data_IF_024084553987
#
_entry.id   IF_024084553987
#
_cell.length_a   1.000
_cell.length_b   1.000
_cell.length_c   1.000
_cell.angle_alpha   90.00
_cell.angle_beta   90.00
_cell.angle_gamma   90.00
#
_symmetry.space_group_name_H-M   'P 1'
#
loop_
_entity.id
_entity.type
_entity.pdbx_description
1 polymer ?
#
# COMPACT_ATOMS: atom_id res chain seq x y z
N UNK A 1 -2.66 -9.05 -0.70
CA UNK A 1 -3.96 -9.09 -0.67
C UNK A 1 -4.27 -7.32 -0.44
N UNK A 2 -5.22 -6.56 -1.30
CA UNK A 2 -5.54 -5.24 -0.86
C UNK A 2 -6.65 -5.45 0.34
N UNK A 3 -6.60 -4.72 1.57
CA UNK A 3 -7.34 -4.40 2.24
C UNK A 3 -8.15 -3.05 1.96
N UNK A 4 -9.61 -2.89 2.32
CA UNK A 4 -10.23 -1.95 2.27
C UNK A 4 -10.89 -1.20 3.58
N UNK A 5 -10.62 0.21 3.63
CA UNK A 5 -10.50 0.83 4.85
C UNK A 5 -11.59 1.68 4.13
N UNK A 6 -12.85 1.70 5.03
CA UNK A 6 -14.16 2.49 4.83
C UNK A 6 -14.60 3.49 5.70
N UNK A 7 -15.31 5.01 5.45
CA UNK A 7 -15.46 5.24 6.69
C UNK A 7 -16.90 6.03 5.82
N UNK A 8 -16.22 7.85 5.37
CA UNK A 8 -17.05 8.37 4.33
C UNK A 8 -16.50 8.01 2.99
N UNK A 9 -15.00 7.84 3.34
CA UNK A 9 -14.20 8.07 2.12
C UNK A 9 -13.79 6.32 1.86
N UNK A 10 -13.62 6.03 0.72
CA UNK A 10 -13.00 4.63 0.02
C UNK A 10 -11.50 4.66 0.04
N UNK A 11 -10.33 3.84 0.89
CA UNK A 11 -9.27 3.60 0.94
C UNK A 11 -9.38 2.04 0.68
N UNK A 12 -8.22 1.97 -0.33
CA UNK A 12 -7.85 0.90 -0.89
C UNK A 12 -6.07 0.72 -0.05
N UNK A 13 -5.81 -0.20 0.60
CA UNK A 13 -4.63 -0.27 1.20
C UNK A 13 -3.71 -1.72 0.40
N UNK A 14 -2.14 -1.57 0.63
CA UNK A 14 -1.58 -3.15 1.03
C UNK A 14 -0.96 -2.62 1.75
N UNK A 15 -0.20 -3.59 2.57
CA UNK A 15 1.23 -3.71 3.40
C UNK A 15 2.04 -4.42 2.44
N UNK A 16 2.97 -2.61 2.52
CA UNK A 16 4.75 -3.65 2.31
C UNK A 16 5.17 -4.66 3.44
N UNK A 17 5.09 -5.73 2.97
CA UNK A 17 6.00 -6.58 3.81
C UNK A 17 7.28 -7.25 3.56
N UNK A 18 7.31 -7.39 2.21
CA UNK A 18 7.87 -8.13 1.44
C UNK A 18 7.71 -8.61 0.17
N UNK A 19 8.72 -9.24 -0.79
CA UNK A 19 8.98 -9.15 -2.34
C UNK A 19 7.26 -9.51 -2.64
N UNK A 20 6.38 -10.34 -2.13
CA UNK A 20 5.47 -10.89 -2.53
C UNK A 20 4.21 -9.53 -2.33
N UNK A 21 4.12 -8.69 -2.01
CA UNK A 21 3.31 -7.42 -1.81
C UNK A 21 3.79 -6.63 -3.10
N UNK A 22 4.70 -6.50 -3.44
CA UNK A 22 5.09 -5.48 -4.58
C UNK A 22 4.02 -5.96 -5.73
N UNK A 23 3.99 -7.03 -6.32
CA UNK A 23 2.82 -7.18 -7.35
C UNK A 23 1.68 -6.23 -6.96
N UNK A 24 0.80 -6.83 -6.06
CA UNK A 24 -0.39 -6.10 -5.68
C UNK A 24 -0.10 -4.72 -5.30
N UNK A 25 1.17 -3.88 -4.84
CA UNK A 25 1.20 -2.74 -4.68
C UNK A 25 1.50 -1.87 -6.46
N UNK A 26 1.69 -2.63 -7.19
CA UNK A 26 1.91 -2.25 -8.70
C UNK A 26 0.30 -2.06 -9.19
N UNK A 27 -0.34 -3.37 -9.22
CA UNK A 27 -1.94 -2.97 -9.58
C UNK A 27 -2.67 -2.27 -8.72
N UNK A 28 -2.49 -1.87 -7.35
CA UNK A 28 -3.06 -0.66 -7.19
C UNK A 28 -3.00 0.57 -7.29
N UNK A 29 -1.61 0.88 -7.78
CA UNK A 29 -0.83 2.18 -7.78
C UNK A 29 -0.37 2.37 -9.44
N UNK A 30 -0.43 1.19 -10.02
CA UNK A 30 0.02 1.58 -12.19
C UNK A 30 1.22 2.64 -11.91
N UNK A 31 2.11 2.75 -10.64
CA UNK A 31 3.35 3.18 -10.80
C UNK A 31 4.61 2.00 -10.77
N UNK A 32 5.64 2.70 -11.46
CA UNK A 32 7.00 2.04 -11.34
C UNK A 32 7.26 1.83 -9.84
N UNK A 33 8.21 0.72 -9.40
CA UNK A 33 8.55 0.75 -8.12
C UNK A 33 10.45 -0.11 -8.37
N UNK A 34 10.98 0.80 -7.61
CA UNK A 34 12.57 0.44 -7.47
C UNK A 34 12.15 -0.17 -5.79
N UNK A 35 13.36 -0.98 -5.73
CA UNK A 35 13.75 -1.84 -3.91
C UNK A 35 15.25 -1.57 -3.68
N UNK A 36 15.17 -1.64 -2.16
CA UNK A 36 16.29 -1.40 -1.72
C UNK A 36 16.53 -2.40 -0.79
N UNK A 37 17.62 -2.98 -0.77
CA UNK A 37 18.23 -3.96 -0.11
C UNK A 37 19.53 -3.73 0.70
N UNK A 38 19.21 -3.88 1.71
CA UNK A 38 21.01 -4.01 2.75
C UNK A 38 22.04 -5.13 2.00
N UNK A 39 23.01 -4.77 2.43
CA UNK A 39 24.11 -5.85 1.89
C UNK A 39 23.92 -7.09 2.25
N UNK A 40 23.36 -7.24 3.53
CA UNK A 40 22.69 -8.56 3.55
C UNK A 40 21.80 -9.20 2.95
N UNK A 41 21.26 -8.86 1.98
CA UNK A 41 20.42 -8.92 1.44
C UNK A 41 18.78 -8.67 1.92
N UNK A 42 18.46 -7.98 3.28
CA UNK A 42 17.35 -7.37 3.62
C UNK A 42 16.68 -6.67 2.91
N UNK A 43 15.37 -6.91 2.57
CA UNK A 43 14.82 -5.78 1.91
C UNK A 43 14.35 -4.54 2.92
N UNK A 44 14.68 -3.41 2.78
CA UNK A 44 14.20 -1.71 3.25
C UNK A 44 13.58 -1.47 3.01
N UNK A 45 13.49 -0.93 1.93
CA UNK A 45 12.80 -0.02 1.14
C UNK A 45 12.31 -0.47 0.07
N UNK A 46 10.78 0.21 -0.79
CA UNK A 46 10.22 0.26 -1.64
C UNK A 46 10.07 1.92 -2.32
N UNK A 47 10.45 2.08 -3.07
CA UNK A 47 9.92 3.56 -4.10
C UNK A 47 9.41 3.19 -5.31
N UNK A 48 8.26 4.33 -4.66
CA UNK A 48 7.03 3.97 -5.97
C UNK A 48 7.19 5.35 -6.52
N UNK A 49 7.42 5.02 -8.01
CA UNK A 49 7.56 6.95 -9.12
C UNK A 49 6.77 6.90 -10.09
N UNK A 50 6.43 7.86 -9.89
CA UNK A 50 5.29 8.63 -11.04
C UNK A 50 5.80 10.17 -11.44
N UNK A 51 7.17 9.85 -12.93
CA UNK A 51 7.16 11.03 -13.18
C UNK A 51 8.38 11.37 -12.27
N UNK A 52 8.26 12.83 -11.55
CA UNK A 52 8.83 13.28 -10.68
C UNK A 52 8.54 13.23 -8.70
N UNK A 53 7.45 12.66 -8.93
CA UNK A 53 7.06 12.19 -7.51
C UNK A 53 7.74 11.12 -7.56
N UNK A 54 8.39 10.64 -6.15
CA UNK A 54 8.79 9.17 -4.94
C UNK A 54 7.93 9.25 -3.95
N UNK A 55 7.55 8.41 -3.54
CA UNK A 55 7.06 7.88 -2.45
C UNK A 55 7.56 6.48 -1.67
N UNK A 56 8.40 6.49 -0.73
CA UNK A 56 9.27 5.64 -0.17
C UNK A 56 8.39 4.90 0.88
N UNK A 57 8.22 3.51 0.74
CA UNK A 57 7.59 2.56 1.77
C UNK A 57 8.28 1.38 2.69
N UNK A 58 8.40 1.73 3.91
CA UNK A 58 9.33 0.51 4.25
C UNK A 58 9.02 -0.90 4.99
N UNK A 59 8.92 -1.74 5.12
CA UNK A 59 7.95 -2.98 5.75
C UNK A 59 7.69 -2.77 6.85
N UNK A 60 6.17 -2.57 6.97
CA UNK A 60 4.98 -2.80 7.59
C UNK A 60 3.93 -1.25 7.71
N UNK A 61 4.84 -0.81 6.43
CA UNK A 61 3.72 0.61 6.12
C UNK A 61 2.93 -0.01 5.30
N UNK A 62 1.65 0.42 4.73
CA UNK A 62 0.49 0.73 3.82
C UNK A 62 0.98 1.58 2.97
N UNK A 63 0.80 1.17 1.56
CA UNK A 63 0.95 2.03 0.45
C UNK A 63 -0.61 1.93 0.03
N UNK A 64 -1.63 3.17 0.02
CA UNK A 64 -2.88 3.48 -0.20
C UNK A 64 -3.48 4.15 -1.23
N UNK A 65 -4.15 3.84 -1.71
CA UNK A 65 -5.42 4.91 -2.89
C UNK A 65 -6.33 5.45 -2.84
N UNK A 66 -6.80 6.56 -2.38
CA UNK A 66 -8.51 6.98 -2.11
C UNK A 66 -9.05 7.19 -3.66
N UNK A 67 -10.32 7.33 -3.10
CA UNK A 67 -11.79 7.66 -4.03
C UNK A 67 -10.91 8.60 -5.40
N UNK A 68 -10.38 10.13 -5.13
CA UNK A 68 -9.62 10.38 -5.86
C UNK A 68 -8.63 10.22 -6.65
N UNK A 69 -8.22 8.91 -6.25
CA UNK A 69 -7.00 8.25 -7.20
C UNK A 69 -5.20 8.89 -6.83
N UNK A 70 -5.52 9.62 -5.26
CA UNK A 70 -4.17 10.24 -4.82
C UNK A 70 -3.74 8.80 -4.00
N UNK A 71 -2.17 8.50 -4.10
CA UNK A 71 -1.69 7.81 -3.26
C UNK A 71 -0.71 7.99 -2.26
N UNK A 72 -0.72 7.39 -1.14
CA UNK A 72 0.25 7.55 -0.03
C UNK A 72 0.70 6.87 0.31
N UNK A 73 1.55 7.03 1.90
CA UNK A 73 1.81 6.25 2.78
C UNK A 73 1.85 5.99 4.12
N UNK A 74 1.29 5.73 4.92
CA UNK A 74 0.68 5.64 6.11
C UNK A 74 0.87 4.18 7.03
N UNK A 75 0.95 4.27 8.56
CA UNK A 75 1.08 3.54 9.24
C UNK A 75 -0.24 2.66 9.49
N UNK A 76 -0.43 1.64 9.78
CA UNK A 76 -1.88 0.89 9.86
C UNK A 76 -2.36 1.72 11.05
N UNK A 77 -2.06 2.09 12.30
CA UNK A 77 -2.76 2.79 13.01
C UNK A 77 -3.60 4.36 12.43
N UNK A 78 -2.88 5.17 11.43
CA UNK A 78 -3.35 5.70 10.74
C UNK A 78 -4.63 5.25 9.84
N UNK A 79 -4.61 4.43 9.24
CA UNK A 79 -5.98 3.74 8.76
C UNK A 79 -7.04 3.01 9.79
N UNK A 80 -6.58 2.85 10.85
CA UNK A 80 -7.12 2.10 11.67
C UNK A 80 -8.43 3.07 12.71
N UNK A 81 -7.32 4.07 12.82
CA UNK A 81 -8.05 5.48 13.66
C UNK A 81 -8.91 6.18 12.57
N UNK A 82 -9.03 6.28 11.51
CA UNK A 82 -10.55 7.12 10.32
C UNK A 82 -10.72 6.23 9.72
N UNK A 83 -11.30 5.07 9.86
CA UNK A 83 -11.45 3.99 8.74
C UNK A 83 -11.94 2.88 8.90
N UNK A 84 -13.26 2.02 9.16
CA UNK A 84 -12.85 1.04 9.50
C UNK A 84 -12.46 -0.40 8.30
N UNK A 85 -11.92 -0.91 8.64
CA UNK A 85 -11.40 -2.14 7.93
C UNK A 85 -12.46 -3.15 7.54
N UNK A 86 -13.04 -3.05 6.33
CA UNK A 86 -13.97 -3.74 5.33
C UNK A 86 -13.18 -5.11 5.51
N UNK A 87 -13.49 -6.36 6.01
CA UNK A 87 -12.94 -7.57 5.21
C UNK A 87 -13.64 -7.62 4.46
N UNK A 88 -13.63 -8.13 2.59
CA UNK A 88 -14.20 -8.74 1.39
C UNK A 88 -14.51 -10.03 2.26
N UNK A 89 -15.30 -10.33 2.66
CA UNK A 89 -15.72 -11.68 3.01
C UNK A 89 -17.40 -11.53 2.70
N UNK A 90 -17.58 -12.83 1.60
CA UNK A 90 -18.78 -12.85 1.00
C UNK A 90 -19.25 -12.08 -0.37
N UNK A 91 -18.37 -12.05 -1.28
CA UNK A 91 -18.76 -12.36 -2.54
C UNK A 91 -19.51 -13.71 -2.77
N UNK A 92 -20.79 -14.37 -2.36
CA UNK A 92 -21.65 -15.93 -2.73
C UNK A 92 -21.42 -15.30 -4.01
N UNK A 93 -20.78 -16.41 -4.60
CA UNK A 93 -21.34 -17.05 -6.14
C UNK A 93 -22.42 -17.97 -5.71
#
# INVERSE_FOLDING_TARGET
>A
MIRIFQSKDRVEAVEFKDLSSIHTIILLTGMGVSVNFSPEGVLRSLTLKDGAHELVAIPGQFVYKNDKGTIGICNYEHLAERYEEVMETEIAE
#
